data_IF_707631549886
#
_entry.id   IF_707631549886
#
_cell.length_a   1.000
_cell.length_b   1.000
_cell.length_c   1.000
_cell.angle_alpha   90.00
_cell.angle_beta   90.00
_cell.angle_gamma   90.00
#
_symmetry.space_group_name_H-M   'P 1'
#
loop_
_entity.id
_entity.type
_entity.pdbx_description
1 polymer ?
#
# COMPACT_ATOMS: atom_id res chain seq x y z
N UNK A 1 6.23 6.48 -26.21
CA UNK A 1 6.02 8.07 -25.82
C UNK A 1 5.45 8.63 -24.79
N UNK A 2 3.89 8.07 -24.87
CA UNK A 2 3.06 8.49 -23.56
C UNK A 2 3.83 7.19 -22.15
N UNK A 3 4.29 5.94 -22.38
CA UNK A 3 4.61 5.27 -21.26
C UNK A 3 5.75 5.75 -20.13
N UNK A 4 6.48 6.86 -21.18
CA UNK A 4 8.22 7.11 -20.39
C UNK A 4 7.58 8.72 -20.06
N UNK A 5 6.25 9.38 -20.41
CA UNK A 5 6.08 10.84 -19.63
C UNK A 5 5.07 10.50 -18.82
N UNK A 6 4.82 9.17 -18.63
CA UNK A 6 4.01 8.77 -17.16
C UNK A 6 5.01 8.22 -16.27
N UNK A 7 6.18 7.38 -16.24
CA UNK A 7 7.11 7.49 -15.76
C UNK A 7 8.15 8.43 -14.71
N UNK A 8 8.18 9.47 -16.46
CA UNK A 8 8.86 10.70 -15.85
C UNK A 8 7.80 11.46 -14.88
N UNK A 9 6.85 11.23 -14.86
CA UNK A 9 5.79 12.18 -13.69
C UNK A 9 5.35 11.56 -12.84
N UNK A 10 5.70 10.40 -12.85
CA UNK A 10 5.33 9.29 -11.32
C UNK A 10 6.92 9.39 -10.40
N UNK A 11 7.92 9.85 -11.11
CA UNK A 11 9.22 9.72 -11.03
C UNK A 11 9.45 11.35 -10.20
N UNK A 12 8.87 12.50 -10.92
CA UNK A 12 9.06 13.65 -10.23
C UNK A 12 7.87 13.68 -9.63
N UNK A 13 8.20 14.18 -8.60
CA UNK A 13 7.13 15.07 -7.71
C UNK A 13 6.85 15.96 -8.14
N UNK A 14 5.82 16.46 -9.34
CA UNK A 14 5.62 17.77 -9.20
C UNK A 14 4.16 17.89 -8.49
N UNK A 15 4.55 17.80 -7.11
CA UNK A 15 3.51 18.86 -6.61
C UNK A 15 2.66 20.05 -6.75
N UNK A 16 1.33 19.97 -6.81
CA UNK A 16 0.58 20.71 -7.19
C UNK A 16 -0.29 20.88 -8.14
N UNK A 17 -0.96 19.82 -8.65
CA UNK A 17 -2.05 19.88 -9.54
C UNK A 17 -3.15 18.59 -9.17
N UNK A 18 -4.54 19.12 -9.65
CA UNK A 18 -5.66 18.57 -9.24
C UNK A 18 -5.81 17.02 -9.76
N UNK A 19 -4.82 16.59 -10.21
CA UNK A 19 -4.68 14.97 -10.38
C UNK A 19 -3.57 14.27 -9.50
N UNK A 20 -2.53 14.79 -8.28
CA UNK A 20 -1.93 14.15 -7.67
C UNK A 20 -2.31 12.97 -6.60
N UNK A 21 -3.73 13.39 -6.52
CA UNK A 21 -4.18 12.63 -5.14
C UNK A 21 -4.28 10.37 -5.73
N UNK A 22 -4.90 10.83 -7.25
CA UNK A 22 -5.01 9.70 -7.50
C UNK A 22 -4.00 8.80 -8.24
N UNK A 23 -2.95 9.12 -8.26
CA UNK A 23 -1.57 8.66 -8.72
C UNK A 23 -0.69 8.38 -7.19
N UNK A 24 -0.95 9.43 -6.62
CA UNK A 24 -0.37 9.17 -4.96
C UNK A 24 -1.18 7.84 -4.64
N UNK A 25 -2.25 7.60 -4.38
CA UNK A 25 -2.77 6.89 -3.76
C UNK A 25 -2.77 5.06 -4.89
N UNK A 26 -2.52 5.49 -5.73
CA UNK A 26 -2.31 4.44 -6.93
C UNK A 26 -0.82 3.75 -6.70
N UNK A 27 -0.12 4.59 -6.47
CA UNK A 27 1.37 4.37 -6.33
C UNK A 27 1.43 3.56 -4.26
N UNK A 28 0.67 3.98 -4.20
CA UNK A 28 0.95 3.59 -2.25
C UNK A 28 -0.15 2.52 -2.24
N UNK A 29 -1.21 1.65 -3.23
CA UNK A 29 -1.80 0.45 -3.15
C UNK A 29 -0.99 -0.90 -3.26
N UNK A 30 0.46 -0.91 -3.48
CA UNK A 30 1.40 -1.55 -3.52
C UNK A 30 1.76 -1.94 -2.25
N UNK A 31 1.92 -0.62 -1.80
CA UNK A 31 3.00 -0.78 -0.58
C UNK A 31 1.92 -1.55 0.67
N UNK A 32 0.47 -0.56 0.74
CA UNK A 32 -0.13 -1.03 1.25
C UNK A 32 -0.70 -2.57 1.73
N UNK A 33 -0.47 -3.13 0.19
CA UNK A 33 -0.92 -5.05 0.02
C UNK A 33 0.32 -5.60 0.75
N UNK A 34 1.28 -5.20 0.38
CA UNK A 34 2.60 -6.09 1.00
C UNK A 34 2.53 -6.00 2.95
N UNK A 35 2.05 -4.73 3.13
CA UNK A 35 1.81 -5.10 5.10
C UNK A 35 1.01 -5.22 4.94
N UNK A 36 -0.70 -5.37 4.30
CA UNK A 36 -1.47 -6.33 4.69
C UNK A 36 -1.56 -7.57 4.38
N UNK A 37 -0.72 -7.95 3.17
CA UNK A 37 -0.59 -9.54 2.98
C UNK A 37 0.27 -10.31 4.20
N UNK A 38 0.98 -10.08 5.26
CA UNK A 38 1.50 -10.16 6.35
C UNK A 38 0.44 -10.65 7.58
N UNK A 39 -0.34 -11.74 7.55
CA UNK A 39 -1.36 -12.40 8.53
C UNK A 39 -1.11 -11.99 10.01
N UNK A 40 0.47 -12.01 10.64
CA UNK A 40 0.72 -12.02 11.80
C UNK A 40 2.03 -11.33 12.47
N UNK A 41 2.23 -10.08 11.71
CA UNK A 41 3.12 -9.33 11.47
C UNK A 41 3.68 -8.32 10.99
N UNK A 42 2.66 -7.43 10.59
CA UNK A 42 2.37 -6.49 9.67
C UNK A 42 2.56 -4.78 11.02
N UNK A 43 2.75 -4.94 12.06
CA UNK A 43 2.84 -3.81 12.97
C UNK A 43 4.19 -3.21 12.48
N UNK A 44 5.26 -4.34 12.61
CA UNK A 44 6.44 -3.26 12.18
C UNK A 44 6.66 -2.82 11.15
N UNK A 45 6.16 -2.86 9.94
CA UNK A 45 5.65 -2.40 8.36
C UNK A 45 5.29 -0.94 8.53
N UNK A 46 3.87 -1.15 8.95
CA UNK A 46 3.04 -0.39 9.37
C UNK A 46 3.25 1.02 9.84
N UNK A 47 4.25 0.46 11.12
CA UNK A 47 5.06 1.87 12.43
C UNK A 47 6.28 2.56 11.50
N UNK A 48 6.96 1.57 10.92
CA UNK A 48 7.76 1.83 9.74
C UNK A 48 7.49 3.12 8.58
N UNK A 49 6.60 2.74 7.92
CA UNK A 49 5.65 3.50 6.94
C UNK A 49 5.03 4.78 7.51
N UNK A 50 4.39 4.73 8.84
CA UNK A 50 3.59 5.95 9.34
C UNK A 50 4.82 6.67 10.00
N UNK A 51 5.88 6.11 9.97
CA UNK A 51 7.24 7.39 10.71
C UNK A 51 8.02 7.92 9.54
N UNK A 52 7.67 6.95 8.47
CA UNK A 52 8.70 7.86 7.15
C UNK A 52 7.56 8.83 6.79
N UNK A 53 6.54 8.53 6.74
CA UNK A 53 4.96 10.07 5.49
C UNK A 53 4.99 10.71 7.04
N UNK A 54 5.04 10.38 7.90
CA UNK A 54 4.97 11.74 9.05
C UNK A 54 6.53 12.39 9.32
N UNK A 55 7.53 12.19 8.26
CA UNK A 55 8.39 12.54 8.79
C UNK A 55 8.97 13.46 7.24
N UNK A 56 8.39 12.77 6.28
CA UNK A 56 8.35 13.27 5.06
C UNK A 56 7.68 14.84 4.87
N UNK A 57 6.27 14.48 5.53
CA UNK A 57 5.51 15.88 5.41
C UNK A 57 5.89 16.57 6.58
N UNK A 58 6.75 16.22 7.31
CA UNK A 58 7.13 17.59 8.07
C UNK A 58 8.34 18.53 7.67
N UNK A 59 8.92 17.97 6.58
CA UNK A 59 10.04 18.60 5.83
C UNK A 59 10.00 19.15 4.78
N UNK A 60 8.58 18.45 3.95
CA UNK A 60 8.56 18.72 2.57
C UNK A 60 6.70 19.48 2.44
N UNK A 61 5.99 19.51 3.33
CA UNK A 61 4.44 19.51 3.79
C UNK A 61 3.78 19.36 2.66
N UNK A 62 3.82 18.00 1.70
CA UNK A 62 3.71 17.27 0.84
C UNK A 62 2.28 16.66 1.14
N UNK A 63 1.28 16.71 2.04
CA UNK A 63 -0.03 16.62 2.37
C UNK A 63 -0.15 14.58 2.72
N UNK A 64 0.69 14.08 3.32
CA UNK A 64 1.30 12.81 3.48
C UNK A 64 -0.42 11.34 3.94
N UNK A 65 -0.97 12.28 4.00
CA UNK A 65 -2.43 11.87 3.98
C UNK A 65 -3.28 10.82 2.23
N UNK A 66 -2.53 11.36 1.80
CA UNK A 66 -2.71 11.29 0.86
C UNK A 66 -2.16 9.45 -0.03
N UNK A 67 -1.04 9.13 0.50
CA UNK A 67 0.10 8.35 0.74
C UNK A 67 -0.53 7.50 1.41
N UNK A 68 -1.11 7.70 3.04
CA UNK A 68 -1.53 6.70 3.99
C UNK A 68 -2.85 6.29 3.29
N UNK A 69 -3.74 7.39 2.85
CA UNK A 69 -4.85 6.33 1.98
C UNK A 69 -4.39 5.68 0.80
N UNK A 70 -3.99 5.47 0.71
CA UNK A 70 -3.18 5.03 -0.63
C UNK A 70 -2.56 3.02 -0.11
N UNK A 71 -2.28 3.41 0.79
CA UNK A 71 -1.26 2.42 1.65
C UNK A 71 -2.45 1.37 2.27
N UNK A 72 -3.62 2.47 2.85
CA UNK A 72 -4.67 1.89 3.27
C UNK A 72 -5.77 1.07 2.66
N UNK A 73 -6.15 1.19 1.57
CA UNK A 73 -6.98 0.80 0.47
C UNK A 73 -5.86 -0.71 0.09
N UNK A 74 -4.94 -0.50 -0.21
CA UNK A 74 -3.94 -1.65 -0.43
C UNK A 74 -3.67 -2.76 0.79
N UNK A 75 -3.76 -2.21 1.86
CA UNK A 75 -3.51 -2.93 3.19
C UNK A 75 -5.15 -3.69 3.61
N UNK A 76 -6.31 -2.78 3.25
CA UNK A 76 -7.69 -4.13 3.53
C UNK A 76 -7.42 -4.88 2.33
N UNK A 77 -6.87 -5.01 0.82
CA UNK A 77 -7.09 -5.97 0.10
C UNK A 77 -5.97 -6.92 0.36
N UNK A 78 -4.96 -6.54 0.65
CA UNK A 78 -3.85 -7.58 1.36
C UNK A 78 -4.35 -8.31 2.01
N UNK A 79 -5.02 -7.79 3.24
CA UNK A 79 -5.41 -8.69 4.21
C UNK A 79 -6.51 -9.72 3.95
N UNK A 80 -7.50 -9.01 2.99
CA UNK A 80 -8.73 -9.95 2.56
C UNK A 80 -7.78 -11.18 1.62
N UNK A 81 -7.05 -10.93 1.06
CA UNK A 81 -6.40 -12.10 0.00
C UNK A 81 -5.78 -13.11 1.38
N UNK A 82 -5.19 -12.13 1.72
CA UNK A 82 -4.27 -13.49 2.63
C UNK A 82 -5.13 -14.32 3.73
N UNK A 83 -6.14 -13.47 4.20
CA UNK A 83 -7.21 -13.94 5.20
C UNK A 83 -7.88 -15.35 4.33
N UNK A 84 -8.16 -14.66 3.42
CA UNK A 84 -9.11 -16.32 1.98
C UNK A 84 -7.97 -17.34 1.79
N UNK A 85 -6.92 -16.94 1.85
CA UNK A 85 -5.63 -18.16 1.00
C UNK A 85 -5.38 -18.94 2.30
N UNK A 86 -5.41 -18.43 3.50
CA UNK A 86 -5.45 -18.99 4.97
C UNK A 86 -6.74 -19.87 5.00
N UNK A 87 -7.87 -19.16 4.71
CA UNK A 87 -9.07 -20.65 4.92
C UNK A 87 -8.79 -21.39 4.12
N UNK A 88 -8.76 -21.19 2.66
CA UNK A 88 -8.47 -22.51 1.86
C UNK A 88 -7.35 -23.18 2.42
N UNK A 89 -6.30 -22.52 2.58
CA UNK A 89 -5.24 -23.41 3.33
C UNK A 89 -5.94 -24.45 4.52
N UNK A 90 -6.85 -24.14 5.38
CA UNK A 90 -6.94 -24.44 6.55
C UNK A 90 -8.28 -25.96 6.20
N UNK A 91 -9.15 -24.98 4.97
CA UNK A 91 -9.85 -26.34 4.70
C UNK A 91 -9.31 -27.73 3.85
N UNK A 92 -8.27 -26.83 2.83
CA UNK A 92 -7.46 -28.53 2.18
C UNK A 92 -6.96 -29.50 2.80
N UNK A 93 -6.06 -28.74 4.25
CA UNK A 93 -5.79 -29.29 5.25
C UNK A 93 -6.23 -30.00 5.96
N UNK A 94 -7.87 -29.91 6.48
CA UNK A 94 -8.90 -30.71 7.38
C UNK A 94 -8.80 -31.59 6.11
N UNK A 95 -9.33 -31.50 4.52
CA UNK A 95 -10.00 -32.56 3.52
C UNK A 95 -9.05 -33.87 3.40
N UNK A 96 -7.26 -33.62 3.77
CA UNK A 96 -6.43 -34.39 3.80
C UNK A 96 -6.42 -35.10 5.02
N UNK A 97 -7.05 -34.76 6.35
CA UNK A 97 -7.23 -35.73 7.53
C UNK A 97 -8.11 -36.07 7.73
N UNK A 98 -9.15 -36.17 7.12
CA UNK A 98 -10.56 -37.20 6.61
C UNK A 98 -10.28 -37.65 5.84
#
# INVERSE_FOLDING_TARGET
>A
MEMVNLINRLIRHNQDDEGDFGIRVLIHIPIGFFMGFLLFNDQGLINMFLKYERNEDAHTQDEAWKDIFGALVGFVIGRMISLGLFVLLIIWLIGRLL
#
